data_IF_526796597488
#
_entry.id   IF_526796597488
#
_cell.length_a   1.000
_cell.length_b   1.000
_cell.length_c   1.000
_cell.angle_alpha   90.00
_cell.angle_beta   90.00
_cell.angle_gamma   90.00
#
_symmetry.space_group_name_H-M   'P 1'
#
loop_
_entity.id
_entity.type
_entity.pdbx_description
1 polymer ?
#
# COMPACT_ATOMS: atom_id res chain seq x y z
N UNK A 1 -7.31 -18.07 36.27
CA UNK A 1 -6.45 -18.96 36.03
C UNK A 1 -5.63 -18.78 34.65
N UNK A 2 -4.30 -19.18 34.43
CA UNK A 2 -3.52 -18.89 33.49
C UNK A 2 -4.06 -19.83 32.37
N UNK A 3 -4.55 -19.50 31.09
CA UNK A 3 -4.65 -20.37 30.11
C UNK A 3 -3.49 -21.66 30.17
N UNK A 4 -4.36 -22.75 30.12
CA UNK A 4 -3.21 -24.00 29.76
C UNK A 4 -2.53 -24.42 28.68
N UNK A 5 -3.13 -23.70 27.62
CA UNK A 5 -3.00 -23.99 26.21
C UNK A 5 -2.67 -22.47 25.27
N UNK A 6 -1.55 -22.19 25.19
CA UNK A 6 -1.30 -21.11 24.33
C UNK A 6 -1.19 -20.97 23.07
N UNK A 7 -1.74 -22.00 22.24
CA UNK A 7 -2.27 -22.76 21.29
C UNK A 7 -3.19 -22.31 20.67
N UNK A 8 -3.91 -22.19 21.32
CA UNK A 8 -5.94 -22.22 21.70
C UNK A 8 -6.22 -20.61 21.47
N UNK A 9 -5.18 -19.97 22.73
CA UNK A 9 -4.99 -18.34 23.01
C UNK A 9 -4.56 -17.92 22.03
N UNK A 10 -3.88 -18.18 20.67
CA UNK A 10 -3.11 -17.84 20.09
C UNK A 10 -4.19 -18.05 18.64
N UNK A 11 -4.70 -19.22 18.74
CA UNK A 11 -5.82 -18.97 17.66
C UNK A 11 -7.20 -18.51 17.87
N UNK A 12 -7.88 -18.53 18.99
CA UNK A 12 -8.50 -17.64 19.76
C UNK A 12 -8.51 -16.33 18.93
N UNK A 13 -6.99 -15.30 19.67
CA UNK A 13 -6.78 -14.03 18.68
C UNK A 13 -6.79 -14.02 17.77
N UNK A 14 -5.80 -15.34 16.73
CA UNK A 14 -5.71 -14.56 15.34
C UNK A 14 -7.29 -14.71 14.73
N UNK A 15 -8.58 -15.55 15.66
CA UNK A 15 -9.69 -15.50 15.19
C UNK A 15 -10.27 -14.39 14.88
N UNK A 16 -10.54 -13.52 16.77
CA UNK A 16 -10.68 -12.55 16.84
C UNK A 16 -10.23 -11.23 16.35
N UNK A 17 -8.87 -11.20 16.04
CA UNK A 17 -8.16 -10.05 15.06
C UNK A 17 -8.40 -10.60 13.66
N UNK A 18 -9.05 -11.72 12.97
CA UNK A 18 -9.36 -11.73 11.82
C UNK A 18 -10.86 -11.32 11.43
N UNK A 19 -11.51 -11.19 12.66
CA UNK A 19 -12.78 -10.65 12.70
C UNK A 19 -13.44 -9.73 13.36
N UNK A 20 -12.46 -8.74 13.49
CA UNK A 20 -12.48 -7.62 13.99
C UNK A 20 -11.43 -6.76 12.97
N UNK A 21 -10.55 -7.48 12.67
CA UNK A 21 -9.80 -6.25 11.29
C UNK A 21 -10.38 -5.36 10.99
N UNK A 22 -10.05 -4.22 11.09
CA UNK A 22 -10.51 -2.59 10.32
C UNK A 22 -11.42 -2.48 11.78
N UNK A 23 -12.65 -3.11 12.64
CA UNK A 23 -13.55 -2.22 12.79
C UNK A 23 -12.58 -1.31 14.38
N UNK A 24 -13.12 -0.43 14.62
CA UNK A 24 -12.07 0.71 15.50
C UNK A 24 -11.50 1.29 15.30
N UNK A 25 -10.90 0.47 13.46
CA UNK A 25 -9.44 1.70 13.21
C UNK A 25 -10.23 2.14 11.93
N UNK A 26 -9.88 3.94 12.29
CA UNK A 26 -10.26 5.11 10.97
C UNK A 26 -9.53 4.96 10.39
N UNK A 27 -9.55 4.88 8.92
CA UNK A 27 -8.80 4.97 7.64
C UNK A 27 -9.96 5.57 6.31
N UNK A 28 -8.67 6.42 5.72
CA UNK A 28 -9.28 7.27 4.40
C UNK A 28 -9.45 6.26 3.34
N UNK A 29 -8.95 5.08 3.02
CA UNK A 29 -8.78 4.60 2.03
C UNK A 29 -9.55 3.02 2.25
N UNK A 30 -10.38 2.53 1.53
CA UNK A 30 -11.27 1.70 1.63
C UNK A 30 -11.50 0.81 0.48
N UNK A 31 -11.48 -0.55 0.72
CA UNK A 31 -12.19 -1.57 -0.35
C UNK A 31 -12.91 -2.09 0.16
N UNK A 32 -13.84 -2.57 -0.94
CA UNK A 32 -15.17 -3.50 -0.40
C UNK A 32 -15.34 -4.39 -1.54
N UNK A 33 -16.03 -5.66 -1.24
CA UNK A 33 -16.91 -6.63 -2.95
C UNK A 33 -18.15 -6.10 -2.66
N UNK A 34 -18.95 -6.52 -3.80
CA UNK A 34 -20.48 -6.20 -4.44
C UNK A 34 -20.78 -7.18 -5.30
N UNK A 35 -21.87 -7.72 -5.07
CA UNK A 35 -22.82 -8.37 -6.27
C UNK A 35 -23.41 -7.54 -6.93
N UNK A 36 -24.08 -8.02 -8.71
CA UNK A 36 -25.06 -7.01 -9.25
C UNK A 36 -26.35 -7.54 -8.67
N UNK A 37 -27.10 -8.81 -8.11
CA UNK A 37 -27.99 -8.95 -7.40
C UNK A 37 -27.85 -8.54 -6.01
N UNK A 38 -27.17 -8.22 -5.43
CA UNK A 38 -27.10 -7.71 -3.80
C UNK A 38 -26.99 -6.22 -3.88
N UNK A 39 -27.21 -5.46 -5.26
CA UNK A 39 -27.21 -3.84 -4.94
C UNK A 39 -28.72 -3.22 -5.88
N UNK A 40 -29.04 -2.26 -5.59
CA UNK A 40 -30.15 -1.71 -5.80
C UNK A 40 -30.57 -1.64 -7.13
N UNK A 41 -31.50 -1.20 -7.64
CA UNK A 41 -31.90 -0.77 -9.00
C UNK A 41 -31.37 0.87 -9.02
N UNK A 42 -30.71 0.69 -10.34
CA UNK A 42 -29.97 2.07 -10.45
C UNK A 42 -28.88 2.39 -9.17
N UNK A 43 -28.46 1.34 -9.01
CA UNK A 43 -27.13 1.85 -8.49
C UNK A 43 -25.79 2.65 -8.48
N UNK A 44 -26.28 3.03 -10.04
CA UNK A 44 -24.94 3.96 -10.79
C UNK A 44 -25.27 5.29 -10.36
N UNK A 45 -26.86 5.54 -10.27
CA UNK A 45 -27.00 7.33 -10.20
C UNK A 45 -27.30 7.46 -8.88
N UNK A 46 -27.15 6.39 -7.69
CA UNK A 46 -27.05 6.30 -6.31
C UNK A 46 -25.23 6.44 -6.03
N UNK A 47 -25.41 6.44 -7.02
CA UNK A 47 -23.22 6.20 -6.66
C UNK A 47 -22.75 7.56 -7.26
N UNK A 48 -23.54 8.21 -8.25
CA UNK A 48 -23.19 9.16 -8.69
C UNK A 48 -23.82 10.68 -7.51
N UNK A 49 -24.67 10.00 -7.07
CA UNK A 49 -25.87 10.96 -6.02
C UNK A 49 -24.74 11.24 -4.55
N UNK A 50 -23.71 10.29 -4.29
CA UNK A 50 -22.92 10.18 -3.10
C UNK A 50 -22.34 11.01 -2.48
N UNK A 51 -21.24 11.32 -4.42
CA UNK A 51 -20.22 12.54 -3.75
C UNK A 51 -19.01 12.63 -3.09
N UNK A 52 -18.70 10.48 -3.09
CA UNK A 52 -17.48 10.33 -2.56
C UNK A 52 -16.83 10.20 -3.58
N UNK A 53 -15.44 10.60 -3.66
CA UNK A 53 -14.39 10.08 -4.62
C UNK A 53 -13.81 8.23 -4.93
N UNK A 54 -14.34 7.95 -5.46
CA UNK A 54 -14.67 5.94 -5.60
C UNK A 54 -14.54 5.86 -6.82
N UNK A 55 -13.89 4.52 -7.69
CA UNK A 55 -14.06 3.48 -8.13
C UNK A 55 -14.49 2.49 -8.08
N UNK A 56 -15.29 1.74 -9.21
CA UNK A 56 -15.53 0.36 -8.97
C UNK A 56 -15.08 0.04 -10.04
N UNK A 57 -14.53 -1.78 -10.10
CA UNK A 57 -13.83 -2.42 -11.67
C UNK A 57 -15.11 -2.62 -12.44
N UNK A 58 -14.24 -3.37 -13.38
CA UNK A 58 -15.29 -4.09 -14.81
C UNK A 58 -15.66 -4.81 -13.59
N UNK A 59 -16.78 -5.77 -14.34
CA UNK A 59 -16.97 -6.82 -13.93
C UNK A 59 -16.42 -8.42 -14.39
N UNK A 60 -15.88 -8.81 -12.86
CA UNK A 60 -15.05 -9.96 -12.65
C UNK A 60 -15.55 -11.02 -13.11
N UNK A 61 -15.71 -11.36 -14.00
CA UNK A 61 -16.89 -13.14 -14.42
C UNK A 61 -15.86 -13.92 -14.86
N UNK A 62 -14.46 -13.51 -14.84
CA UNK A 62 -13.40 -14.48 -15.24
C UNK A 62 -12.71 -15.01 -13.87
N UNK A 63 -12.97 -14.81 -12.82
CA UNK A 63 -12.15 -14.77 -11.86
C UNK A 63 -12.20 -16.30 -11.32
N UNK A 64 -10.72 -16.89 -11.16
CA UNK A 64 -11.20 -18.24 -10.54
C UNK A 64 -10.99 -18.74 -8.94
N UNK A 65 -10.92 -19.46 -8.36
CA UNK A 65 -11.09 -19.94 -7.38
C UNK A 65 -8.90 -20.79 -6.96
N UNK A 66 -8.28 -20.09 -6.07
CA UNK A 66 -7.22 -20.17 -6.18
C UNK A 66 -7.00 -21.74 -5.07
N UNK A 67 -5.73 -22.79 -5.43
CA UNK A 67 -5.89 -23.60 -4.51
C UNK A 67 -5.46 -23.19 -2.53
N UNK A 68 -5.26 -21.75 -2.66
CA UNK A 68 -5.39 -21.39 -1.57
C UNK A 68 -6.69 -20.73 -0.76
N UNK A 69 -7.37 -20.94 -1.55
CA UNK A 69 -8.83 -20.29 -1.62
C UNK A 69 -9.47 -21.55 -0.83
N UNK A 70 -9.13 -22.82 -2.21
CA UNK A 70 -9.59 -24.05 -1.67
C UNK A 70 -9.28 -24.65 -0.29
N UNK A 71 -7.95 -24.48 -0.01
CA UNK A 71 -6.97 -24.87 1.90
C UNK A 71 -8.31 -24.01 2.81
N UNK A 72 -8.67 -22.81 2.49
CA UNK A 72 -9.29 -21.64 3.07
C UNK A 72 -10.72 -22.24 3.70
N UNK A 73 -11.22 -22.40 2.35
CA UNK A 73 -12.88 -22.86 2.31
C UNK A 73 -13.08 -24.27 1.12
N UNK A 74 -12.97 -25.05 1.31
CA UNK A 74 -13.22 -26.61 0.52
C UNK A 74 -14.12 -26.55 -0.25
N UNK A 75 -15.10 -25.83 -0.12
CA UNK A 75 -16.52 -25.27 -1.34
C UNK A 75 -15.94 -24.82 -2.10
N UNK A 76 -14.69 -24.21 -1.94
CA UNK A 76 -13.80 -23.18 -3.57
C UNK A 76 -13.21 -24.10 -4.17
N UNK A 77 -13.58 -24.63 -5.00
CA UNK A 77 -12.96 -25.67 -5.77
C UNK A 77 -11.57 -24.51 -6.34
N UNK A 78 -10.77 -25.12 -6.14
CA UNK A 78 -9.53 -24.42 -7.47
C UNK A 78 -9.93 -24.66 -8.33
N UNK A 79 -9.75 -23.56 -9.91
CA UNK A 79 -9.93 -23.56 -10.96
C UNK A 79 -11.62 -23.61 -11.30
N UNK A 80 -12.28 -23.60 -10.28
CA UNK A 80 -13.42 -23.09 -10.64
C UNK A 80 -14.03 -21.53 -10.67
N UNK A 81 -14.78 -21.34 -11.42
CA UNK A 81 -15.30 -20.21 -11.59
C UNK A 81 -15.78 -19.44 -9.81
N UNK A 82 -15.27 -18.13 -9.87
CA UNK A 82 -16.13 -16.93 -8.96
C UNK A 82 -17.22 -17.15 -9.36
N UNK A 83 -18.16 -16.74 -8.29
CA UNK A 83 -19.29 -15.88 -8.58
C UNK A 83 -18.81 -14.50 -9.47
N UNK A 84 -19.36 -13.77 -10.26
CA UNK A 84 -19.17 -12.57 -10.92
C UNK A 84 -19.45 -11.37 -10.07
N UNK A 85 -18.12 -10.61 -9.69
CA UNK A 85 -18.63 -9.68 -8.55
C UNK A 85 -17.67 -8.18 -9.19
N UNK A 86 -17.92 -7.20 -8.21
CA UNK A 86 -17.42 -5.76 -8.40
C UNK A 86 -16.26 -5.72 -7.48
N UNK A 87 -15.29 -4.70 -7.42
CA UNK A 87 -14.76 -4.26 -6.42
C UNK A 87 -14.81 -2.66 -6.05
N UNK A 88 -14.97 -2.33 -5.31
CA UNK A 88 -15.35 -0.95 -5.04
C UNK A 88 -13.88 -0.49 -4.23
N UNK A 89 -13.59 1.04 -4.76
CA UNK A 89 -12.08 1.74 -3.93
C UNK A 89 -12.89 3.02 -3.87
N UNK A 90 -12.73 3.32 -2.12
CA UNK A 90 -13.30 4.59 -1.85
C UNK A 90 -11.72 5.13 -1.42
N UNK A 91 -11.87 6.35 -1.49
CA UNK A 91 -11.04 7.60 -0.71
C UNK A 91 -12.09 8.88 -0.08
N UNK A 92 -12.35 8.79 1.52
CA UNK A 92 -13.03 9.65 2.39
C UNK A 92 -11.84 10.85 2.38
N UNK A 93 -12.29 12.27 2.35
CA UNK A 93 -11.75 13.10 2.94
C UNK A 93 -10.59 13.05 4.33
N UNK A 94 -11.42 12.55 5.24
CA UNK A 94 -11.12 12.58 6.45
C UNK A 94 -11.15 10.61 6.79
N UNK A 95 -10.41 10.27 7.61
CA UNK A 95 -10.54 8.99 8.43
C UNK A 95 -11.73 8.34 8.78
N UNK A 96 -12.33 7.25 8.49
CA UNK A 96 -13.47 6.70 8.83
C UNK A 96 -13.74 5.50 9.49
N UNK A 97 -14.74 4.94 10.17
CA UNK A 97 -14.50 3.36 10.44
C UNK A 97 -15.66 2.84 9.30
N UNK A 98 -15.47 1.31 10.10
CA UNK A 98 -15.92 0.51 9.34
C UNK A 98 -17.48 0.76 9.09
N UNK A 99 -18.04 0.96 10.15
CA UNK A 99 -19.47 1.24 10.26
C UNK A 99 -20.19 2.19 9.02
N UNK A 100 -19.42 3.78 8.92
CA UNK A 100 -19.31 4.54 8.15
C UNK A 100 -19.34 4.29 6.88
N UNK A 101 -18.40 3.35 6.48
CA UNK A 101 -18.28 2.71 4.70
C UNK A 101 -19.46 1.86 4.73
N UNK A 102 -20.14 1.06 6.13
CA UNK A 102 -21.15 -0.19 5.09
C UNK A 102 -21.87 0.53 5.28
N UNK A 103 -22.84 2.03 5.78
CA UNK A 103 -23.63 2.61 5.95
C UNK A 103 -23.44 3.67 4.85
N UNK A 104 -22.82 4.00 4.04
CA UNK A 104 -22.68 4.58 2.88
C UNK A 104 -22.79 4.41 1.87
N UNK A 105 -22.33 2.98 1.66
CA UNK A 105 -22.14 1.75 0.81
C UNK A 105 -23.50 0.56 0.79
N UNK A 106 -24.46 0.74 1.78
CA UNK A 106 -25.26 0.00 2.15
C UNK A 106 -26.27 -0.40 0.95
N UNK A 107 -26.26 0.66 -0.47
CA UNK A 107 -27.13 0.58 -1.54
C UNK A 107 -26.51 -0.46 -2.32
N UNK A 108 -25.67 -0.58 -2.10
CA UNK A 108 -24.72 -2.18 -3.04
C UNK A 108 -24.84 -3.31 -2.47
N UNK A 109 -25.10 -3.31 -0.86
CA UNK A 109 -24.88 -4.76 -0.49
C UNK A 109 -23.55 -5.33 0.10
N UNK A 110 -22.38 -4.25 0.68
CA UNK A 110 -21.61 -4.69 0.41
C UNK A 110 -20.94 -5.73 0.87
N UNK A 111 -20.30 -6.50 0.65
CA UNK A 111 -19.37 -7.55 1.47
C UNK A 111 -17.83 -7.23 1.34
N UNK A 112 -16.69 -7.99 2.62
CA UNK A 112 -15.90 -8.01 2.79
C UNK A 112 -15.05 -6.61 2.91
N UNK A 113 -15.19 -5.36 3.52
CA UNK A 113 -14.99 -4.12 3.71
C UNK A 113 -14.06 -4.22 4.39
N UNK A 114 -12.71 -3.83 3.62
CA UNK A 114 -11.46 -3.49 4.21
C UNK A 114 -10.68 -2.81 4.28
N UNK A 115 -9.70 -1.69 4.93
CA UNK A 115 -9.31 -0.92 4.46
C UNK A 115 -7.94 -1.06 3.51
N UNK A 116 -7.93 0.20 2.76
CA UNK A 116 -6.44 -0.06 1.75
C UNK A 116 -5.30 0.36 2.38
N UNK A 117 -4.41 -0.45 2.62
CA UNK A 117 -2.83 0.27 2.93
C UNK A 117 -2.28 0.93 1.94
N UNK A 118 -2.62 0.93 0.74
CA UNK A 118 -2.09 1.83 -0.20
C UNK A 118 -3.40 1.99 -1.42
N UNK A 119 -3.78 3.01 -1.56
CA UNK A 119 -4.85 3.38 -2.72
C UNK A 119 -4.42 2.89 -4.15
N UNK A 120 -3.29 3.27 -4.71
CA UNK A 120 -2.53 2.53 -5.81
C UNK A 120 -2.49 1.53 -6.17
N UNK A 121 -2.18 0.75 -4.74
CA UNK A 121 -2.07 -1.00 -5.13
C UNK A 121 -3.18 -1.69 -5.60
N UNK A 122 -4.18 -0.84 -4.48
CA UNK A 122 -5.41 -1.43 -4.91
C UNK A 122 -6.43 -0.99 -6.34
N UNK A 123 -6.26 0.27 -6.59
CA UNK A 123 -6.74 0.59 -8.36
C UNK A 123 -6.09 -0.62 -9.09
N UNK A 124 -4.48 -0.54 -9.18
CA UNK A 124 -4.08 -1.33 -9.99
C UNK A 124 -5.07 -2.86 -9.89
N UNK A 125 -5.28 -3.05 -8.61
CA UNK A 125 -5.98 -4.39 -8.07
C UNK A 125 -7.33 -4.62 -9.02
N UNK A 126 -8.21 -3.44 -9.71
CA UNK A 126 -9.21 -3.51 -9.88
C UNK A 126 -9.34 -3.88 -11.04
N UNK A 127 -8.17 -3.92 -12.09
CA UNK A 127 -7.85 -4.27 -13.69
C UNK A 127 -6.88 -5.59 -13.22
N UNK A 128 -6.73 -5.98 -12.21
CA UNK A 128 -5.23 -7.26 -12.45
C UNK A 128 -3.97 -7.24 -13.08
N UNK A 129 -4.40 -5.61 -13.35
CA UNK A 129 -2.93 -5.08 -14.56
C UNK A 129 -1.57 -5.64 -13.90
N UNK A 130 -1.27 -5.90 -12.41
CA UNK A 130 0.02 -6.13 -12.24
C UNK A 130 0.13 -7.49 -11.55
N UNK A 131 -0.78 -8.36 -11.60
CA UNK A 131 -1.65 -9.38 -11.33
C UNK A 131 -1.67 -10.34 -12.65
N UNK A 132 -0.43 -10.77 -13.24
CA UNK A 132 -0.52 -11.53 -14.67
C UNK A 132 -1.08 -12.87 -14.29
N UNK A 133 -0.85 -13.85 -13.48
CA UNK A 133 -1.57 -15.23 -12.79
C UNK A 133 -2.92 -15.00 -12.95
N UNK A 134 -3.86 -13.96 -12.55
CA UNK A 134 -5.03 -13.37 -13.04
C UNK A 134 -5.64 -13.11 -14.32
N UNK A 135 -7.57 -13.46 -14.55
CA UNK A 135 -7.86 -12.66 -15.55
C UNK A 135 -7.56 -11.34 -15.57
N UNK A 136 -7.00 -10.56 -16.68
CA UNK A 136 -6.58 -8.78 -17.18
C UNK A 136 -8.45 -8.53 -17.22
N UNK A 137 -8.72 -7.44 -16.87
CA UNK A 137 -9.88 -6.57 -17.36
C UNK A 137 -9.21 -5.58 -17.76
N UNK A 138 -10.40 -4.67 -19.07
CA UNK A 138 -10.08 -3.32 -19.45
C UNK A 138 -10.08 -2.46 -18.71
N UNK A 139 -9.30 -1.72 -18.31
CA UNK A 139 -9.28 -0.41 -17.78
C UNK A 139 -10.23 0.34 -18.20
N UNK A 140 -10.68 0.60 -19.54
CA UNK A 140 -11.68 1.48 -19.88
C UNK A 140 -13.32 1.27 -19.33
N UNK A 141 -13.22 0.36 -18.92
CA UNK A 141 -14.30 -0.09 -18.00
C UNK A 141 -14.78 0.50 -16.63
N UNK A 142 -13.22 0.78 -15.85
CA UNK A 142 -13.73 0.89 -14.52
C UNK A 142 -14.67 1.98 -14.32
N UNK A 143 -15.48 2.30 -13.75
CA UNK A 143 -16.47 2.80 -13.41
C UNK A 143 -15.99 4.20 -12.08
N UNK A 144 -15.63 5.47 -13.07
CA UNK A 144 -15.31 6.37 -11.53
C UNK A 144 -16.32 7.54 -11.19
N UNK A 145 -16.47 7.50 -10.01
CA UNK A 145 -17.56 8.78 -9.40
C UNK A 145 -16.75 9.36 -8.24
N UNK A 146 -17.71 10.62 -8.50
CA UNK A 146 -17.13 11.78 -7.35
C UNK A 146 -15.45 12.45 -7.67
N UNK A 147 -15.67 12.65 -9.40
CA UNK A 147 -14.45 12.90 -9.35
C UNK A 147 -13.06 12.44 -8.90
N UNK A 148 -13.28 10.78 -8.86
CA UNK A 148 -12.12 10.21 -8.42
C UNK A 148 -11.35 9.36 -10.20
N UNK A 149 -9.95 9.17 -10.52
CA UNK A 149 -9.85 9.12 -11.64
C UNK A 149 -8.47 7.96 -11.42
N UNK A 150 -9.25 6.72 -12.72
CA UNK A 150 -8.19 5.52 -11.62
C UNK A 150 -7.07 5.53 -12.19
N UNK A 151 -6.64 6.39 -13.54
CA UNK A 151 -5.20 6.44 -13.82
C UNK A 151 -4.56 7.44 -12.94
N UNK A 152 -4.76 8.56 -12.62
CA UNK A 152 -4.19 9.61 -11.22
C UNK A 152 -4.03 8.66 -10.21
N UNK A 153 -4.79 7.52 -9.89
CA UNK A 153 -4.81 6.60 -8.42
C UNK A 153 -3.82 5.74 -8.38
N UNK A 154 -3.61 5.23 -9.79
CA UNK A 154 -2.66 4.22 -10.37
C UNK A 154 -1.49 4.81 -10.29
N UNK A 155 -0.66 5.79 -10.76
CA UNK A 155 -0.17 6.79 -11.25
C UNK A 155 1.09 7.14 -9.95
N UNK A 156 0.17 7.56 -8.85
CA UNK A 156 0.47 7.98 -7.51
C UNK A 156 1.89 6.80 -6.36
N UNK A 157 1.76 5.65 -7.42
CA UNK A 157 2.73 4.47 -6.63
C UNK A 157 3.71 4.51 -7.82
N UNK A 158 3.39 4.76 -8.84
CA UNK A 158 5.02 4.56 -9.92
C UNK A 158 5.54 6.38 -9.79
N UNK A 159 5.23 7.16 -9.15
CA UNK A 159 5.95 8.38 -9.14
C UNK A 159 6.52 8.53 -7.88
N UNK A 160 5.93 8.13 -7.14
CA UNK A 160 6.71 7.99 -6.12
C UNK A 160 8.28 6.94 -5.95
N UNK A 161 8.13 5.44 -6.37
CA UNK A 161 8.87 4.97 -6.68
C UNK A 161 9.75 5.38 -7.59
N UNK A 162 9.74 6.03 -8.53
CA UNK A 162 10.44 6.49 -9.54
C UNK A 162 11.14 7.41 -8.59
N UNK A 163 10.63 8.73 -8.21
CA UNK A 163 10.82 9.75 -7.47
C UNK A 163 11.97 9.46 -6.21
N UNK A 164 11.24 8.30 -5.89
CA UNK A 164 12.59 7.73 -4.34
C UNK A 164 13.57 7.30 -5.05
N UNK A 165 13.72 6.77 -6.31
CA UNK A 165 15.01 6.19 -7.11
C UNK A 165 15.79 7.40 -7.36
N UNK A 166 15.17 8.35 -7.98
CA UNK A 166 16.20 9.45 -8.25
C UNK A 166 16.54 10.20 -7.18
N UNK A 167 16.07 10.24 -5.85
CA UNK A 167 16.42 10.94 -5.19
C UNK A 167 17.64 10.12 -4.17
N UNK A 168 17.49 8.67 -4.74
CA UNK A 168 18.77 7.62 -4.06
C UNK A 168 19.68 8.08 -4.92
N UNK A 169 19.86 7.76 -6.43
CA UNK A 169 20.63 8.81 -7.50
C UNK A 169 21.77 9.61 -6.85
N UNK A 170 21.11 10.93 -7.14
CA UNK A 170 21.41 12.30 -6.48
C UNK A 170 21.55 12.41 -5.41
N UNK A 171 21.47 11.53 -3.99
CA UNK A 171 21.64 11.66 -2.85
C UNK A 171 23.40 10.80 -2.94
N UNK A 172 23.41 9.58 -3.77
CA UNK A 172 24.58 9.17 -3.79
C UNK A 172 25.58 10.07 -4.54
N UNK A 173 25.05 10.37 -5.50
CA UNK A 173 26.10 11.22 -6.52
C UNK A 173 26.84 12.32 -6.33
N UNK A 174 25.98 13.33 -5.02
CA UNK A 174 26.10 14.38 -4.72
C UNK A 174 26.51 14.09 -3.26
N UNK A 175 26.93 13.11 -3.05
CA UNK A 175 27.05 12.25 -1.63
C UNK A 175 26.85 13.25 -0.18
N UNK A 176 25.05 13.38 -0.54
CA UNK A 176 24.22 13.63 1.01
C UNK A 176 24.49 12.77 1.83
N UNK A 177 24.68 13.57 2.76
CA UNK A 177 24.95 12.74 4.68
C UNK A 177 23.63 13.70 5.51
N UNK A 178 23.27 14.74 5.27
CA UNK A 178 22.38 15.07 6.38
C UNK A 178 20.29 15.53 5.71
N UNK A 179 20.00 14.57 5.82
CA UNK A 179 18.26 14.86 5.32
C UNK A 179 17.71 16.01 5.32
N UNK A 180 17.50 17.08 6.30
CA UNK A 180 17.39 18.57 6.69
C UNK A 180 18.08 19.24 5.58
N UNK A 181 19.47 18.86 4.90
CA UNK A 181 20.37 19.77 4.04
C UNK A 181 19.10 19.55 2.55
N UNK A 182 19.04 18.14 2.61
CA UNK A 182 18.54 17.62 1.14
C UNK A 182 17.23 17.80 1.40
N UNK A 183 16.33 17.74 2.73
CA UNK A 183 15.11 18.98 2.21
C UNK A 183 14.74 20.10 1.52
N UNK A 184 15.86 21.29 2.55
CA UNK A 184 15.80 22.33 2.06
C UNK A 184 16.27 22.94 0.70
N UNK A 185 17.03 21.45 0.56
CA UNK A 185 17.58 21.80 -1.09
C UNK A 185 16.64 21.38 -2.18
N UNK A 186 15.83 20.04 -1.58
CA UNK A 186 14.44 20.14 -2.60
C UNK A 186 13.71 21.06 -2.32
N UNK A 187 13.49 21.37 -1.36
CA UNK A 187 12.22 22.91 -0.95
C UNK A 187 12.81 23.90 -2.40
N UNK A 188 14.09 24.38 -2.36
CA UNK A 188 14.40 25.35 -3.11
C UNK A 188 14.40 24.71 -4.64
N UNK A 189 14.84 23.84 -5.12
CA UNK A 189 15.30 22.82 -6.49
C UNK A 189 14.32 22.62 -6.77
N UNK A 190 13.38 21.61 -6.20
CA UNK A 190 12.51 20.44 -6.59
C UNK A 190 11.17 20.14 -6.20
N UNK A 191 10.65 21.14 -6.55
CA UNK A 191 8.72 21.07 -6.07
C UNK A 191 8.24 19.46 -6.17
N UNK A 192 8.57 18.71 -6.74
CA UNK A 192 8.21 16.91 -6.90
C UNK A 192 8.35 16.43 -5.88
N UNK A 193 10.03 16.99 -5.71
CA UNK A 193 10.58 16.33 -4.66
C UNK A 193 10.24 16.54 -3.12
N UNK A 194 10.13 17.53 -2.90
CA UNK A 194 10.06 18.33 -1.70
C UNK A 194 8.31 17.37 -1.45
N UNK A 195 7.44 17.68 -2.36
CA UNK A 195 6.23 17.27 -2.06
C UNK A 195 5.91 16.07 -1.89
N UNK A 196 7.10 15.03 -2.64
CA UNK A 196 7.24 13.50 -2.07
C UNK A 196 7.81 13.18 -1.04
N UNK A 197 9.38 14.00 -0.58
CA UNK A 197 9.14 13.52 1.06
C UNK A 197 7.79 14.23 1.88
N UNK A 198 7.76 15.45 1.87
CA UNK A 198 6.26 15.95 2.92
C UNK A 198 5.39 14.73 3.12
N UNK A 199 4.51 14.26 1.66
CA UNK A 199 3.77 13.42 1.96
C UNK A 199 3.44 11.92 1.60
N UNK A 200 4.96 11.70 1.26
CA UNK A 200 5.43 10.20 1.30
C UNK A 200 6.38 9.04 1.67
N UNK A 201 7.48 10.22 2.13
CA UNK A 201 8.73 9.09 1.21
C UNK A 201 9.55 9.92 2.54
N UNK A 202 9.83 10.95 3.40
CA UNK A 202 10.52 11.22 4.30
C UNK A 202 11.41 10.34 5.48
N UNK A 203 10.62 9.56 5.79
CA UNK A 203 11.15 8.51 6.51
C UNK A 203 12.05 7.49 5.72
N UNK A 204 11.45 7.30 4.58
CA UNK A 204 12.50 6.09 3.92
C UNK A 204 13.96 6.90 3.11
N UNK A 205 13.94 8.45 2.75
CA UNK A 205 15.08 8.67 2.04
C UNK A 205 15.78 8.93 3.40
N UNK A 206 15.24 9.92 4.57
CA UNK A 206 16.29 10.08 5.57
C UNK A 206 16.94 8.88 6.10
N UNK A 207 16.11 7.46 6.41
CA UNK A 207 17.03 6.08 6.69
C UNK A 207 17.70 5.85 5.76
N UNK A 208 17.64 5.68 4.38
CA UNK A 208 19.01 5.58 3.15
C UNK A 208 20.08 6.73 3.81
N UNK A 209 19.75 7.88 3.77
CA UNK A 209 21.07 8.63 3.98
C UNK A 209 21.75 8.81 5.54
N UNK A 210 20.96 8.37 6.19
CA UNK A 210 21.73 7.71 7.81
C UNK A 210 22.33 6.62 8.07
N UNK A 211 21.84 5.48 6.91
CA UNK A 211 22.90 4.28 6.68
C UNK A 211 24.16 4.64 6.16
N UNK A 212 23.70 5.26 4.94
CA UNK A 212 24.89 5.76 4.09
C UNK A 212 25.90 6.30 4.97
N UNK A 213 25.22 7.42 5.43
CA UNK A 213 26.33 8.43 6.83
C UNK A 213 27.25 7.04 7.61
N UNK A 214 26.55 6.51 8.47
CA UNK A 214 26.81 5.46 9.14
C UNK A 214 28.03 4.58 8.41
N UNK A 215 27.79 4.05 7.46
CA UNK A 215 28.60 3.45 6.82
C UNK A 215 29.69 4.31 6.09
N UNK A 216 29.67 5.21 5.84
CA UNK A 216 30.71 5.99 5.20
C UNK A 216 31.82 6.04 7.07
N UNK A 217 31.56 6.80 7.51
CA UNK A 217 31.76 7.01 8.99
C UNK A 217 32.37 5.71 9.53
N UNK A 218 31.70 4.48 9.54
CA UNK A 218 32.44 3.17 9.59
C UNK A 218 33.56 2.65 8.91
N UNK A 219 34.09 2.96 7.50
CA UNK A 219 34.84 2.80 6.40
C UNK A 219 35.82 3.77 6.96
N UNK A 220 35.70 4.94 7.49
CA UNK A 220 36.85 6.12 7.33
C UNK A 220 38.02 5.37 8.84
N UNK A 221 36.95 5.02 10.04
CA UNK A 221 37.39 4.67 11.54
C UNK A 221 37.94 3.45 11.06
N UNK A 222 38.02 2.70 10.44
CA UNK A 222 38.72 1.35 9.93
C UNK A 222 39.77 1.67 9.15
N UNK A 223 39.89 2.29 8.35
CA UNK A 223 41.46 2.97 7.84
C UNK A 223 41.96 3.78 8.80
N UNK A 224 41.51 4.50 9.20
CA UNK A 224 42.64 4.91 10.68
C UNK A 224 43.05 3.82 11.63
N UNK A 225 42.14 2.78 11.58
CA UNK A 225 42.90 1.92 12.69
C UNK A 225 43.77 1.21 12.11
N UNK A 226 43.55 0.55 10.56
CA UNK A 226 44.50 -0.04 9.44
C UNK A 226 46.16 1.07 9.73
N UNK A 227 45.83 2.27 9.57
CA UNK A 227 46.80 3.20 9.26
C UNK A 227 47.82 3.70 11.06
N UNK A 228 47.23 3.10 12.06
CA UNK A 228 48.05 3.42 13.25
C UNK A 228 48.88 1.96 13.46
N UNK A 229 47.65 0.72 13.32
CA UNK A 229 48.66 -0.40 13.21
C UNK A 229 49.48 -0.29 12.22
N UNK A 230 50.08 -0.12 11.08
CA UNK A 230 51.02 -0.16 10.45
C UNK A 230 51.85 1.27 10.42
N UNK A 231 51.55 2.23 11.29
CA UNK A 231 52.88 3.25 11.87
C UNK A 231 53.82 2.70 13.02
N UNK A 232 52.68 1.64 13.85
CA UNK A 232 53.21 1.10 15.29
C UNK A 232 54.59 0.13 14.75
N UNK A 233 54.10 -0.88 13.47
CA UNK A 233 55.16 -1.98 13.31
C UNK A 233 56.55 -1.22 12.73
N UNK A 234 56.17 -0.34 12.24
CA UNK A 234 57.35 0.59 11.61
C UNK A 234 58.40 0.46 12.43
N UNK A 235 57.45 1.11 13.62
CA UNK A 235 58.45 1.44 14.90
C UNK A 235 59.20 0.48 15.61
N UNK A 236 59.26 -0.38 15.63
CA UNK A 236 59.47 -1.64 16.31
C UNK A 236 60.91 -2.31 15.90
N UNK A 237 61.14 -1.97 14.50
CA UNK A 237 62.26 -2.55 13.74
C UNK A 237 63.64 -1.54 14.02
N UNK A 238 64.03 -0.39 14.77
CA UNK A 238 64.69 0.60 15.19
C UNK A 238 65.40 -0.16 16.83
#
# INVERSE_FOLDING_TARGET
>A
MPYKDKEKQREAQRKWEKENRGRGSRHRVWMFVFYEDGACDGWRDEADELGLPFLVSPLHDKDVWTKGDERKNPKHKAGALKEPHYHGLVEYPQPVDYETVKADFAFLGTHSIKYAKSKASMALYLTHEKSKDKAQYDPAEVLEFGGANWRDWCSELEDVHATMKEMRVFIRDYNVLEFDKFQDWCDENNDIWSRALDLKCSWAIGNYIERRRNRIQQCAKLDRERRRDNEGDASSDE
#
